data_IF_694391025914
#
_entry.id   IF_694391025914
#
_cell.length_a   1.000
_cell.length_b   1.000
_cell.length_c   1.000
_cell.angle_alpha   90.00
_cell.angle_beta   90.00
_cell.angle_gamma   90.00
#
_symmetry.space_group_name_H-M   'P 1'
#
loop_
_entity.id
_entity.type
_entity.pdbx_description
1 polymer ?
#
# COMPACT_ATOMS: atom_id res chain seq x y z
N UNK A 1 -31.34 7.05 -1.59
CA UNK A 1 -30.22 7.24 -0.69
C UNK A 1 -28.95 6.35 -1.37
N UNK A 2 -29.53 4.97 -1.73
CA UNK A 2 -28.33 4.22 -1.78
C UNK A 2 -27.79 4.38 -2.65
N UNK A 3 -28.40 5.14 -4.19
CA UNK A 3 -27.82 5.09 -5.62
C UNK A 3 -27.01 6.15 -4.88
N UNK A 4 -26.26 7.85 -4.30
CA UNK A 4 -25.46 8.04 -3.89
C UNK A 4 -24.61 7.85 -2.79
N UNK A 5 -24.85 6.49 -2.38
CA UNK A 5 -23.73 5.77 -1.82
C UNK A 5 -23.03 4.94 -2.84
N UNK A 6 -23.42 4.68 -3.51
CA UNK A 6 -22.71 3.89 -4.74
C UNK A 6 -22.25 4.61 -5.43
N UNK A 7 -22.54 5.88 -6.29
CA UNK A 7 -21.82 7.16 -6.69
C UNK A 7 -20.59 7.39 -5.96
N UNK A 8 -20.59 7.62 -4.37
CA UNK A 8 -19.64 8.11 -3.66
C UNK A 8 -18.38 6.78 -3.72
N UNK A 9 -18.59 5.45 -3.84
CA UNK A 9 -18.06 4.59 -3.74
C UNK A 9 -17.40 4.20 -5.09
N UNK A 10 -18.23 4.66 -6.21
CA UNK A 10 -17.97 4.59 -8.16
C UNK A 10 -16.28 5.54 -7.68
N UNK A 11 -16.32 7.22 -7.51
CA UNK A 11 -15.57 7.77 -7.08
C UNK A 11 -14.34 7.59 -6.45
N UNK A 12 -14.36 7.02 -5.42
CA UNK A 12 -13.59 6.45 -4.62
C UNK A 12 -12.55 5.50 -4.95
N UNK A 13 -13.03 4.86 -5.97
CA UNK A 13 -12.14 3.76 -6.53
C UNK A 13 -11.53 4.65 -7.96
N UNK A 14 -11.74 5.58 -7.96
CA UNK A 14 -11.10 6.27 -9.15
C UNK A 14 -9.85 7.41 -8.69
N UNK A 15 -10.00 7.72 -7.12
CA UNK A 15 -9.12 8.39 -6.61
C UNK A 15 -7.98 7.61 -6.09
N UNK A 16 -6.97 8.56 -5.76
CA UNK A 16 -5.45 8.37 -5.31
C UNK A 16 -5.99 7.92 -4.03
N UNK A 17 -5.21 6.78 -3.33
CA UNK A 17 -5.16 6.19 -2.08
C UNK A 17 -4.68 7.15 -1.12
N UNK A 18 -3.90 8.59 -1.29
CA UNK A 18 -3.50 9.79 -0.61
C UNK A 18 -5.11 10.30 -0.03
N UNK A 19 -6.18 9.80 -1.27
CA UNK A 19 -7.53 10.65 -1.23
C UNK A 19 -8.59 10.13 -0.46
N UNK A 20 -9.33 11.00 0.46
CA UNK A 20 -10.50 10.39 0.92
C UNK A 20 -11.68 11.39 0.52
N UNK A 21 -13.21 10.74 0.26
CA UNK A 21 -14.39 11.23 0.02
C UNK A 21 -14.96 11.04 1.13
N UNK A 22 -15.47 12.59 1.58
CA UNK A 22 -16.34 12.97 2.59
C UNK A 22 -17.95 13.60 1.65
N UNK A 23 -18.55 12.62 2.29
CA UNK A 23 -19.98 13.25 1.87
C UNK A 23 -20.73 14.79 2.56
N UNK A 24 -21.38 15.67 1.92
CA UNK A 24 -21.95 17.07 2.33
C UNK A 24 -23.49 16.46 1.66
N UNK A 25 -24.11 17.87 2.23
CA UNK A 25 -25.04 18.25 1.86
C UNK A 25 -25.87 18.53 0.53
N UNK A 26 -24.61 18.86 0.01
CA UNK A 26 -24.46 19.66 -0.83
C UNK A 26 -23.44 18.60 -2.53
N UNK A 27 -23.35 17.89 -1.99
CA UNK A 27 -22.02 16.88 -2.84
C UNK A 27 -21.09 16.56 -1.80
N UNK A 28 -20.36 16.13 -2.58
CA UNK A 28 -18.72 15.69 -2.03
C UNK A 28 -17.45 16.26 -1.87
N UNK A 29 -16.61 16.32 -0.57
CA UNK A 29 -15.38 17.03 -0.67
C UNK A 29 -14.23 15.82 -1.06
N UNK A 30 -13.79 15.95 -1.54
CA UNK A 30 -12.52 15.05 -2.21
C UNK A 30 -11.19 15.93 -1.13
N UNK A 31 -10.80 15.13 0.08
CA UNK A 31 -9.53 15.80 0.67
C UNK A 31 -8.20 14.82 -0.09
N UNK A 32 -6.81 15.79 -0.44
CA UNK A 32 -5.78 14.92 -0.76
C UNK A 32 -4.51 15.49 0.35
N UNK A 33 -5.07 13.68 1.42
CA UNK A 33 -4.05 14.20 2.71
C UNK A 33 -2.19 14.56 2.03
N UNK A 34 -1.85 14.09 1.03
CA UNK A 34 -0.41 13.88 0.36
C UNK A 34 -0.20 15.53 -0.08
N UNK A 35 -0.98 16.59 -0.53
CA UNK A 35 -1.15 17.25 -1.04
C UNK A 35 -1.79 18.87 -0.01
N UNK A 36 -2.14 18.46 0.60
CA UNK A 36 -3.12 19.14 1.89
C UNK A 36 -4.17 20.31 0.70
N UNK A 37 -4.81 19.62 -0.40
CA UNK A 37 -5.58 19.96 -1.14
C UNK A 37 -6.55 19.63 -0.73
N UNK A 38 -8.22 20.21 -1.28
CA UNK A 38 -9.69 19.78 -1.19
C UNK A 38 -10.14 20.16 -2.89
N UNK A 39 -10.72 19.31 -3.08
CA UNK A 39 -11.79 19.59 -4.57
C UNK A 39 -13.20 19.63 -4.25
N UNK A 40 -14.53 20.14 -4.17
CA UNK A 40 -15.69 20.06 -4.43
C UNK A 40 -16.08 19.86 -5.24
N UNK A 41 -17.01 18.37 -5.19
CA UNK A 41 -17.63 17.73 -6.00
C UNK A 41 -19.57 18.71 -5.90
N UNK A 42 -20.37 19.20 -6.90
CA UNK A 42 -21.57 19.35 -6.92
C UNK A 42 -22.25 17.45 -6.48
N UNK A 43 -23.91 17.98 -5.96
CA UNK A 43 -24.34 16.44 -6.19
C UNK A 43 -24.56 16.55 -7.97
N UNK A 44 -24.54 16.99 -8.86
CA UNK A 44 -25.07 16.49 -10.20
C UNK A 44 -23.22 15.74 -10.19
N UNK A 45 -22.22 16.64 -10.50
CA UNK A 45 -20.65 16.04 -10.56
C UNK A 45 -20.89 14.59 -9.86
N UNK A 46 -21.51 14.28 -8.98
CA UNK A 46 -21.58 13.03 -8.26
C UNK A 46 -22.23 12.12 -9.36
N UNK A 47 -23.38 12.40 -9.51
CA UNK A 47 -24.67 11.71 -10.15
C UNK A 47 -24.33 11.27 -11.67
N UNK A 48 -23.22 12.52 -11.96
CA UNK A 48 -22.55 11.87 -13.26
C UNK A 48 -21.29 10.57 -13.37
N UNK A 49 -20.94 10.35 -12.41
CA UNK A 49 -20.51 9.14 -12.04
C UNK A 49 -21.22 7.75 -12.37
N UNK A 50 -22.08 7.91 -11.72
CA UNK A 50 -23.35 6.22 -12.15
C UNK A 50 -24.17 6.69 -13.06
N UNK A 51 -25.28 7.70 -13.70
CA UNK A 51 -25.69 7.52 -14.41
C UNK A 51 -25.70 8.32 -15.68
N UNK A 52 -24.04 9.40 -15.59
CA UNK A 52 -23.84 9.97 -16.78
C UNK A 52 -22.87 9.12 -17.65
N UNK A 53 -22.92 9.38 -19.38
CA UNK A 53 -22.69 8.79 -20.06
C UNK A 53 -21.10 8.54 -20.00
N UNK A 54 -20.70 7.40 -20.94
CA UNK A 54 -19.16 7.16 -20.56
C UNK A 54 -17.83 8.88 -20.88
N UNK A 55 -18.61 9.30 -21.65
CA UNK A 55 -18.21 10.90 -22.35
C UNK A 55 -17.72 11.80 -20.65
N UNK A 56 -18.79 11.92 -20.64
CA UNK A 56 -19.17 12.67 -19.18
C UNK A 56 -18.44 12.17 -17.70
N UNK A 57 -18.22 10.84 -17.66
CA UNK A 57 -17.75 10.36 -16.60
C UNK A 57 -15.81 10.21 -17.19
N UNK A 58 -15.59 10.18 -18.56
CA UNK A 58 -14.21 10.34 -19.00
C UNK A 58 -13.78 11.73 -18.67
N UNK A 59 -14.61 12.98 -18.91
CA UNK A 59 -14.52 14.26 -18.24
C UNK A 59 -14.01 14.33 -16.97
N UNK A 60 -15.00 14.05 -16.16
CA UNK A 60 -14.22 14.30 -14.72
C UNK A 60 -13.74 13.59 -14.20
N UNK A 61 -12.91 11.98 -15.01
CA UNK A 61 -11.90 11.48 -14.45
C UNK A 61 -10.82 12.29 -15.17
N UNK A 62 -10.81 12.83 -16.27
CA UNK A 62 -9.86 14.00 -16.68
C UNK A 62 -9.44 14.58 -15.53
N UNK A 63 -10.64 15.61 -14.90
CA UNK A 63 -10.52 16.89 -14.10
C UNK A 63 -10.01 16.50 -12.89
N UNK A 64 -10.27 15.05 -12.48
CA UNK A 64 -9.56 14.63 -10.86
C UNK A 64 -7.99 14.54 -11.34
N UNK A 65 -7.46 13.85 -12.41
CA UNK A 65 -6.04 13.21 -12.68
C UNK A 65 -5.21 15.21 -12.96
N UNK A 66 -5.87 16.02 -13.68
CA UNK A 66 -5.37 17.26 -13.72
C UNK A 66 -5.60 17.62 -12.50
N UNK A 67 -6.17 17.47 -11.57
CA UNK A 67 -6.24 18.21 -10.12
C UNK A 67 -5.57 17.71 -9.09
N UNK A 68 -4.63 16.33 -9.44
CA UNK A 68 -3.64 14.93 -8.94
C UNK A 68 -4.38 14.13 -7.48
N UNK A 69 -5.95 14.60 -7.35
CA UNK A 69 -6.74 13.50 -6.97
C UNK A 69 -7.15 12.29 -7.24
N UNK A 70 -6.65 12.03 -8.95
CA UNK A 70 -6.72 10.37 -8.98
C UNK A 70 -5.78 9.88 -10.00
N UNK A 71 -4.87 8.74 -9.85
CA UNK A 71 -4.17 8.53 -10.46
C UNK A 71 -4.21 7.45 -11.96
N UNK A 72 -4.10 8.09 -12.89
CA UNK A 72 -4.25 7.44 -14.27
C UNK A 72 -4.40 5.61 -13.91
N UNK A 73 -3.83 5.27 -13.18
CA UNK A 73 -3.93 3.73 -12.80
C UNK A 73 -3.23 3.56 -11.19
N UNK A 74 -4.03 2.58 -10.60
CA UNK A 74 -3.13 2.05 -9.51
C UNK A 74 -1.57 2.05 -9.45
N UNK A 75 -0.98 2.30 -8.98
CA UNK A 75 0.53 2.08 -8.73
C UNK A 75 0.98 0.48 -8.67
N UNK A 76 1.82 0.65 -10.34
CA UNK A 76 2.43 -0.75 -10.22
C UNK A 76 4.07 -0.39 -9.87
N UNK A 77 4.76 -1.37 -9.02
CA UNK A 77 6.59 -0.89 -9.43
C UNK A 77 6.76 -1.42 -10.21
N UNK A 78 7.63 -1.15 -11.13
CA UNK A 78 8.51 -1.68 -11.96
C UNK A 78 9.78 -2.24 -11.36
N UNK A 79 10.17 -3.63 -12.12
CA UNK A 79 11.32 -4.37 -10.97
C UNK A 79 12.49 -3.05 -10.80
N UNK A 80 13.05 -2.39 -11.44
CA UNK A 80 14.04 -1.15 -11.07
C UNK A 80 13.53 -0.46 -10.26
N UNK A 81 12.42 -0.06 -9.67
CA UNK A 81 11.93 0.83 -8.48
C UNK A 81 12.00 0.02 -7.14
N UNK A 82 11.17 -1.41 -7.74
CA UNK A 82 11.21 -2.51 -6.62
C UNK A 82 12.75 -2.99 -6.04
N UNK A 83 13.60 -2.94 -7.11
CA UNK A 83 15.32 -2.99 -6.84
C UNK A 83 15.98 -2.32 -6.20
N UNK A 84 15.13 -0.92 -6.24
CA UNK A 84 15.98 0.76 -5.90
C UNK A 84 15.28 0.27 -4.44
N UNK A 85 14.22 0.29 -4.04
CA UNK A 85 13.26 0.23 -2.28
C UNK A 85 14.55 -1.04 -1.50
N UNK A 86 14.25 -2.43 -2.52
CA UNK A 86 15.12 -3.10 -1.68
C UNK A 86 16.37 -2.47 -0.95
N UNK A 87 17.47 -1.95 -1.95
CA UNK A 87 18.91 -1.56 -1.98
C UNK A 87 18.61 -0.75 -0.70
N UNK A 88 17.89 0.33 -1.16
CA UNK A 88 17.74 1.29 0.55
C UNK A 88 17.16 1.07 1.36
N UNK A 89 16.48 -0.01 1.58
CA UNK A 89 15.79 -0.35 2.84
C UNK A 89 16.86 -1.04 3.29
N UNK A 90 17.67 -2.26 2.75
CA UNK A 90 18.74 -2.83 3.19
C UNK A 90 19.73 -1.82 3.87
N UNK A 91 20.22 -0.76 3.04
CA UNK A 91 21.35 0.15 3.58
C UNK A 91 21.01 0.95 4.68
N UNK A 92 19.62 1.92 5.04
CA UNK A 92 18.89 1.93 6.14
C UNK A 92 19.06 1.08 7.17
N UNK A 93 18.66 -0.12 6.85
CA UNK A 93 18.76 -1.43 8.08
C UNK A 93 20.28 -1.23 8.45
N UNK A 94 21.43 -1.56 7.60
CA UNK A 94 22.78 -1.19 7.50
C UNK A 94 23.07 -0.20 8.37
N UNK A 95 22.73 1.11 8.05
CA UNK A 95 23.19 2.65 9.25
C UNK A 95 22.54 2.62 10.02
N UNK A 96 21.21 2.39 9.99
CA UNK A 96 20.83 3.36 11.08
C UNK A 96 20.06 1.72 12.47
N UNK A 97 19.97 0.37 12.05
CA UNK A 97 19.16 -0.53 12.66
C UNK A 97 17.49 -0.56 11.95
N UNK A 98 17.76 -1.66 12.21
CA UNK A 98 15.96 -2.80 11.84
C UNK A 98 14.75 -1.42 12.74
N UNK A 99 14.99 -1.27 13.67
CA UNK A 99 14.24 -0.97 14.54
C UNK A 99 14.07 0.40 14.60
N UNK A 100 15.29 1.68 13.85
CA UNK A 100 14.93 2.49 13.86
C UNK A 100 13.91 2.30 12.23
N UNK A 101 14.44 1.50 11.28
CA UNK A 101 13.71 1.75 10.21
C UNK A 101 12.07 1.57 10.66
N UNK A 102 11.47 1.23 11.22
CA UNK A 102 10.35 0.70 11.87
C UNK A 102 9.98 1.92 12.18
N UNK A 103 10.11 2.54 13.01
CA UNK A 103 10.01 4.06 13.48
C UNK A 103 9.48 5.05 12.05
N UNK A 104 10.13 4.49 11.21
CA UNK A 104 10.30 5.91 9.93
C UNK A 104 9.12 5.29 8.96
N UNK A 105 8.14 3.46 9.21
CA UNK A 105 7.62 3.65 8.63
C UNK A 105 6.28 4.45 8.20
N UNK A 106 6.24 4.71 9.04
CA UNK A 106 4.67 6.07 9.46
C UNK A 106 4.99 7.20 7.88
N UNK A 107 6.59 7.86 7.88
CA UNK A 107 6.52 8.37 7.10
C UNK A 107 7.03 7.67 5.51
N UNK A 108 7.36 6.39 5.48
CA UNK A 108 7.22 5.74 4.11
C UNK A 108 5.90 5.03 3.64
N UNK A 109 5.02 4.75 4.67
CA UNK A 109 3.90 4.23 4.47
C UNK A 109 2.82 4.94 5.27
N UNK A 110 2.64 6.12 4.87
CA UNK A 110 1.26 6.73 5.97
C UNK A 110 0.30 6.52 5.99
N UNK A 111 -0.23 6.67 7.27
CA UNK A 111 -1.93 6.28 7.93
C UNK A 111 -2.80 6.93 6.73
N UNK A 112 -2.99 7.95 6.52
CA UNK A 112 -3.84 8.56 5.49
C UNK A 112 -4.12 7.44 4.61
N UNK A 113 -3.09 6.98 3.97
CA UNK A 113 -2.99 6.21 2.84
C UNK A 113 -4.17 5.30 3.10
N UNK A 114 -5.22 5.57 2.26
CA UNK A 114 -6.33 4.01 2.52
C UNK A 114 -5.90 2.69 2.33
N UNK A 115 -6.35 1.39 2.90
CA UNK A 115 -6.03 0.06 2.46
C UNK A 115 -7.42 0.09 2.30
N UNK A 116 -7.26 -0.95 1.10
CA UNK A 116 -8.31 -1.85 0.51
C UNK A 116 -7.33 -3.03 0.63
N UNK A 117 -8.63 -3.96 0.61
CA UNK A 117 -8.45 -5.23 0.42
C UNK A 117 -7.81 -5.56 -0.90
N UNK A 118 -6.49 -6.01 -0.78
CA UNK A 118 -5.68 -6.45 -2.08
C UNK A 118 -6.22 -7.83 -2.70
N UNK A 119 -6.03 -7.86 -4.20
CA UNK A 119 -6.38 -9.24 -4.59
C UNK A 119 -4.81 -10.08 -4.29
N UNK A 120 -5.58 -11.39 -4.50
CA UNK A 120 -4.40 -12.46 -4.47
C UNK A 120 -3.11 -12.36 -5.20
N UNK A 121 -3.81 -12.16 -6.42
CA UNK A 121 -2.85 -11.70 -8.07
C UNK A 121 -1.81 -11.03 -7.85
N UNK A 122 -2.11 -9.66 -7.09
CA UNK A 122 -1.59 -8.72 -7.32
C UNK A 122 -0.21 -8.71 -5.96
N UNK A 123 -0.42 -9.61 -4.88
CA UNK A 123 0.61 -9.61 -3.69
C UNK A 123 1.28 -10.96 -4.61
N UNK A 124 0.68 -11.81 -5.41
CA UNK A 124 1.24 -12.89 -5.75
C UNK A 124 2.51 -12.30 -6.86
N UNK A 125 1.94 -11.38 -7.54
CA UNK A 125 2.93 -10.60 -8.64
C UNK A 125 3.87 -9.67 -8.04
N UNK A 126 4.17 -9.18 -6.93
CA UNK A 126 4.84 -8.62 -6.03
C UNK A 126 5.81 -9.51 -5.21
N UNK A 127 5.28 -10.49 -4.86
CA UNK A 127 6.10 -11.82 -4.06
C UNK A 127 7.20 -12.10 -5.18
N UNK A 128 6.86 -12.30 -5.96
CA UNK A 128 7.65 -12.72 -7.31
C UNK A 128 8.63 -11.82 -7.62
N UNK A 129 8.38 -10.54 -7.43
CA UNK A 129 9.27 -9.89 -8.00
C UNK A 129 10.12 -9.41 -7.15
N UNK A 130 9.82 -9.23 -6.00
CA UNK A 130 10.85 -8.78 -4.53
C UNK A 130 11.82 -10.02 -4.26
N UNK A 131 11.06 -11.48 -4.36
CA UNK A 131 11.88 -12.59 -4.13
C UNK A 131 13.03 -12.83 -5.07
N UNK A 132 12.91 -12.45 -6.85
CA UNK A 132 13.28 -12.64 -8.10
C UNK A 132 15.23 -11.59 -7.48
N UNK A 133 14.39 -10.79 -6.99
CA UNK A 133 15.52 -9.53 -6.71
C UNK A 133 16.30 -9.52 -5.83
N UNK A 134 15.35 -9.91 -4.70
CA UNK A 134 16.73 -10.32 -3.18
C UNK A 134 17.59 -11.50 -3.21
N UNK A 135 17.23 -12.14 -3.97
CA UNK A 135 18.14 -13.98 -4.26
C UNK A 135 19.50 -12.95 -5.13
N UNK A 136 19.66 -12.04 -5.38
CA UNK A 136 20.86 -11.75 -5.87
C UNK A 136 21.87 -10.82 -5.45
N UNK A 137 21.96 -11.36 -4.00
CA UNK A 137 22.74 -11.49 -2.95
C UNK A 137 22.93 -12.30 -2.44
N UNK A 138 24.32 -13.42 -2.61
CA UNK A 138 24.85 -14.37 -1.94
C UNK A 138 25.68 -14.21 -0.80
N UNK A 139 25.63 -13.13 -0.13
CA UNK A 139 26.51 -12.73 0.77
C UNK A 139 26.06 -12.40 1.91
N UNK A 140 24.57 -12.56 1.72
CA UNK A 140 23.87 -11.95 3.24
C UNK A 140 22.75 -12.88 3.22
N UNK A 141 22.40 -14.26 4.00
CA UNK A 141 21.35 -14.66 4.81
C UNK A 141 20.23 -13.76 5.46
N UNK A 142 20.25 -12.55 5.27
CA UNK A 142 19.13 -12.05 6.26
C UNK A 142 18.38 -10.93 5.41
N UNK A 143 18.16 -11.19 4.70
CA UNK A 143 17.49 -10.25 3.04
C UNK A 143 15.72 -10.19 3.89
N UNK A 144 15.27 -11.01 4.94
CA UNK A 144 13.99 -11.21 5.51
C UNK A 144 13.51 -9.30 6.08
N UNK A 145 14.31 -8.74 6.88
CA UNK A 145 13.58 -7.65 7.15
C UNK A 145 13.46 -6.90 5.90
N UNK A 146 14.77 -6.77 4.60
CA UNK A 146 14.28 -5.78 3.72
C UNK A 146 12.97 -6.30 2.50
N UNK A 147 12.74 -7.35 3.16
CA UNK A 147 11.79 -8.09 2.23
C UNK A 147 10.75 -7.50 2.44
N UNK A 148 10.79 -7.54 3.60
CA UNK A 148 9.39 -7.72 4.36
C UNK A 148 8.78 -6.32 4.20
N UNK A 149 9.50 -5.54 4.56
CA UNK A 149 9.57 -3.85 5.06
C UNK A 149 9.47 -3.12 3.47
N UNK A 150 10.11 -3.74 2.70
CA UNK A 150 9.45 -3.28 0.90
C UNK A 150 8.72 -3.57 0.68
N UNK A 151 7.97 -4.74 0.83
CA UNK A 151 6.79 -5.21 0.67
C UNK A 151 5.61 -4.83 1.34
N UNK A 152 5.56 -4.76 2.47
CA UNK A 152 4.49 -3.08 3.31
C UNK A 152 4.66 -2.10 2.56
N UNK A 153 5.58 -1.03 2.41
CA UNK A 153 5.96 0.21 1.79
C UNK A 153 5.30 0.14 0.50
N UNK A 154 5.58 -0.73 -0.47
CA UNK A 154 4.96 -1.05 -1.68
C UNK A 154 3.23 -1.01 -1.48
N UNK A 155 2.78 -1.59 -1.12
CA UNK A 155 1.37 -2.20 -0.83
C UNK A 155 0.96 -1.60 -0.46
N UNK A 156 1.15 -0.64 1.10
CA UNK A 156 0.44 0.40 1.90
C UNK A 156 0.44 1.81 0.42
N UNK A 157 1.87 1.91 -0.05
CA UNK A 157 1.66 3.36 -1.14
C UNK A 157 1.22 2.97 -2.63
N UNK A 158 0.64 1.25 -2.82
CA UNK A 158 -0.29 0.98 -3.73
C UNK A 158 -2.19 1.09 -3.10
N UNK A 159 -2.05 1.80 -2.04
CA UNK A 159 -3.62 1.61 -1.82
C UNK A 159 -4.02 0.13 -0.87
N UNK A 160 -2.95 -0.68 0.00
CA UNK A 160 -3.22 -1.68 -0.24
C UNK A 160 -2.94 -2.24 1.48
N UNK A 161 -4.25 -2.89 1.65
CA UNK A 161 -3.69 -3.54 3.59
C UNK A 161 -2.23 -4.23 3.50
N UNK A 162 -1.76 -4.03 4.67
CA UNK A 162 -0.59 -4.82 4.25
C UNK A 162 -0.47 -4.82 6.49
N UNK A 163 0.16 -6.33 6.52
CA UNK A 163 0.37 -5.93 7.68
C UNK A 163 2.09 -6.72 7.79
N UNK A 164 3.10 -5.95 8.40
CA UNK A 164 4.23 -6.38 8.56
C UNK A 164 4.72 -6.78 9.99
N UNK A 165 4.91 -8.33 10.08
CA UNK A 165 5.20 -8.80 11.41
C UNK A 165 6.86 -9.29 11.61
N UNK A 166 7.33 -8.89 12.76
CA UNK A 166 8.79 -9.71 13.13
C UNK A 166 7.59 -10.61 14.59
N UNK A 167 8.28 -11.85 14.08
CA UNK A 167 8.12 -12.95 14.94
C UNK A 167 9.47 -14.13 15.49
N UNK A 168 9.45 -14.62 16.27
CA UNK A 168 10.64 -15.80 17.09
C UNK A 168 10.21 -16.77 16.77
N UNK A 169 11.47 -17.49 16.49
CA UNK A 169 10.77 -19.11 17.08
C UNK A 169 11.95 -19.45 17.99
N UNK A 170 11.58 -20.10 19.16
CA UNK A 170 12.19 -20.80 20.38
C UNK A 170 13.22 -21.69 19.93
N UNK A 171 12.85 -22.55 19.20
CA UNK A 171 13.83 -23.92 18.97
C UNK A 171 14.26 -24.06 17.55
N UNK A 172 15.12 -24.20 16.22
CA UNK A 172 16.36 -23.54 17.07
C UNK A 172 16.15 -21.45 17.24
N UNK A 173 16.20 -21.06 18.09
CA UNK A 173 16.41 -19.47 18.29
C UNK A 173 16.86 -18.79 17.28
N UNK A 174 15.48 -18.37 16.43
CA UNK A 174 15.27 -17.25 15.34
C UNK A 174 14.87 -16.19 15.07
N UNK A 175 15.07 -15.09 15.15
CA UNK A 175 14.10 -13.60 14.80
C UNK A 175 13.11 -14.00 12.71
N UNK A 176 12.41 -13.46 12.54
CA UNK A 176 12.33 -13.48 11.40
C UNK A 176 11.00 -12.27 10.89
N UNK A 177 11.36 -11.97 9.91
CA UNK A 177 9.79 -10.72 9.28
C UNK A 177 9.52 -11.06 8.02
N UNK A 178 8.07 -10.75 7.75
CA UNK A 178 7.32 -10.72 6.98
C UNK A 178 6.05 -10.21 6.80
N UNK A 179 5.82 -9.54 5.85
CA UNK A 179 4.16 -8.86 5.50
C UNK A 179 3.35 -9.90 4.73
N UNK A 180 2.34 -9.50 5.46
CA UNK A 180 1.11 -10.31 5.57
C UNK A 180 0.38 -9.25 4.59
N UNK A 181 -0.48 -10.04 3.26
CA UNK A 181 -1.32 -9.18 2.75
C UNK A 181 -2.31 -10.26 1.30
N UNK A 182 -3.33 -10.34 1.21
CA UNK A 182 -3.91 -11.10 0.83
C UNK A 182 -4.29 -12.99 0.94
N UNK A 183 -3.52 -13.68 2.24
CA UNK A 183 -3.36 -14.47 3.02
C UNK A 183 -1.69 -15.28 2.61
N UNK A 184 -0.88 -14.21 1.89
CA UNK A 184 0.15 -14.10 1.26
C UNK A 184 1.28 -13.48 2.48
N UNK A 185 2.25 -14.05 2.12
CA UNK A 185 3.22 -13.41 3.05
C UNK A 185 4.46 -13.23 2.12
N UNK A 186 5.04 -12.22 2.35
CA UNK A 186 6.44 -11.71 2.18
C UNK A 186 7.49 -11.55 2.80
N UNK A 187 8.46 -11.79 2.84
CA UNK A 187 9.07 -13.45 2.50
C UNK A 187 8.38 -14.35 3.37
N UNK A 188 8.02 -15.52 2.89
CA UNK A 188 7.09 -16.63 3.25
C UNK A 188 7.56 -16.47 4.80
N UNK A 189 6.34 -16.48 5.50
CA UNK A 189 6.12 -16.84 6.83
C UNK A 189 6.61 -17.60 8.09
N UNK A 190 7.05 -19.06 7.40
CA UNK A 190 7.48 -20.16 7.33
C UNK A 190 8.58 -20.40 6.31
N UNK A 191 9.80 -20.04 6.16
CA UNK A 191 11.06 -20.51 5.42
C UNK A 191 11.38 -21.73 5.73
N UNK A 192 11.43 -22.41 5.10
CA UNK A 192 11.63 -23.67 4.85
C UNK A 192 10.97 -24.93 6.13
N UNK A 193 9.37 -24.64 6.13
CA UNK A 193 8.95 -24.99 7.11
C UNK A 193 9.05 -24.85 8.56
N UNK A 194 9.54 -23.78 8.70
CA UNK A 194 9.75 -23.53 10.18
C UNK A 194 8.51 -22.40 11.14
N UNK A 195 7.97 -22.41 11.83
CA UNK A 195 6.79 -21.27 12.29
C UNK A 195 7.68 -20.81 13.31
N UNK A 196 7.49 -19.20 12.84
CA UNK A 196 7.72 -17.84 13.55
C UNK A 196 6.07 -17.53 14.26
N UNK A 197 6.53 -17.54 15.56
CA UNK A 197 4.93 -16.57 16.33
C UNK A 197 5.44 -15.35 16.37
N UNK A 198 4.30 -14.38 15.29
CA UNK A 198 4.65 -13.23 15.67
C UNK A 198 4.46 -12.90 16.73
N UNK A 199 5.46 -11.74 17.44
CA UNK A 199 5.87 -10.94 18.44
C UNK A 199 5.30 -9.17 18.57
N UNK A 200 5.53 -8.90 17.51
CA UNK A 200 5.07 -7.51 16.67
C UNK A 200 4.61 -7.58 15.29
N UNK A 201 3.48 -7.13 15.36
CA UNK A 201 2.48 -6.55 14.02
C UNK A 201 2.76 -5.05 14.13
N UNK A 202 2.43 -4.98 12.41
CA UNK A 202 2.17 -3.27 12.37
C UNK A 202 1.40 -3.38 10.89
N UNK A 203 0.20 -3.07 11.33
CA UNK A 203 -0.91 -3.03 10.25
C UNK A 203 -1.03 -1.43 10.46
N UNK A 204 -0.75 -0.48 10.81
CA UNK A 204 -1.07 1.44 10.56
C UNK A 204 0.38 1.18 11.22
N UNK A 205 0.97 2.82 10.67
CA UNK A 205 2.19 3.06 10.67
C UNK A 205 2.58 3.83 12.07
N UNK A 206 3.08 2.03 12.87
CA UNK A 206 4.18 2.50 14.35
C UNK A 206 2.47 2.92 15.19
N UNK A 207 1.90 1.74 16.22
CA UNK A 207 1.78 1.76 17.26
C UNK A 207 2.17 0.79 18.11
#
# INVERSE_FOLDING_TARGET
>A
MADHTEALVAVRRFLSPSCRVVQMSGGALIADFRRARFLGMTTADVQKFVDGSAEERAELAIALVRSGCAPAHRKEYADAEIRLWLRGVRLLIRTVGFGRVLRFLSLAAPDYVRAEAPGTEDVARLKRAVQSLAHTSWFVNDDCKAEAVTAFVLLRRSGLQAVLHVGMREHPFALHAWTSAAGLCIPDADPRGHAFAPILSIDRGGR
#
